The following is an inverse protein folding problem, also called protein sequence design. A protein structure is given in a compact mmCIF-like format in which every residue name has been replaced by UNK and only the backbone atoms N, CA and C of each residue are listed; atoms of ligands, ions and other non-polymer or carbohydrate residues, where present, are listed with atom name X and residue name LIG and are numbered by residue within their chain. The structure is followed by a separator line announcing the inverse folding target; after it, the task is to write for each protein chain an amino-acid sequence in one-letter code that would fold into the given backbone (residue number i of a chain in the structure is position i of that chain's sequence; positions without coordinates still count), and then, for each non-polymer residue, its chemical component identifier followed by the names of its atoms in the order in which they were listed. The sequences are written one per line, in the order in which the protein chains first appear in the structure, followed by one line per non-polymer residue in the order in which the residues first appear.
data_IF_729703379526
#
_entry.id   IF_729703379526
#
_cell.length_a   1.000
_cell.length_b   1.000
_cell.length_c   1.000
_cell.angle_alpha   90.00
_cell.angle_beta   90.00
_cell.angle_gamma   90.00
#
_symmetry.space_group_name_H-M   'P 1'
#
loop_
_entity.id
_entity.type
_entity.pdbx_description
1 polymer ?
#
# COMPACT_ATOMS: atom_id res chain seq x y z
N UNK A 1 5.19 -39.52 -18.39
CA UNK A 1 6.02 -38.05 -18.25
C UNK A 1 5.05 -37.50 -17.02
N UNK A 2 5.44 -37.82 -15.60
CA UNK A 2 4.57 -37.21 -14.52
C UNK A 2 5.49 -36.22 -13.81
N UNK A 3 5.10 -34.99 -14.24
CA UNK A 3 5.97 -33.76 -13.23
C UNK A 3 4.75 -34.08 -11.27
N UNK A 4 6.49 -34.84 -10.78
CA UNK A 4 6.09 -34.55 -9.87
C UNK A 4 6.29 -33.34 -8.99
N UNK A 5 5.31 -32.80 -8.10
CA UNK A 5 5.70 -31.39 -7.67
C UNK A 5 6.40 -32.23 -6.46
N UNK A 6 7.78 -31.99 -5.78
CA UNK A 6 8.03 -32.44 -4.68
C UNK A 6 8.01 -31.32 -3.85
N UNK A 7 6.50 -31.32 -2.75
CA UNK A 7 7.11 -30.94 -1.98
C UNK A 7 8.35 -30.50 -1.06
N UNK A 8 8.82 -29.37 -0.88
CA UNK A 8 9.84 -28.95 -0.19
C UNK A 8 9.54 -28.10 0.48
N UNK A 9 9.70 -28.11 2.17
CA UNK A 9 9.06 -26.99 2.80
C UNK A 9 10.28 -26.01 2.73
N UNK A 10 9.51 -24.66 2.69
CA UNK A 10 10.16 -23.51 2.75
C UNK A 10 10.29 -22.97 4.32
N UNK A 11 11.04 -23.53 5.27
CA UNK A 11 11.20 -22.56 6.68
C UNK A 11 12.17 -22.22 6.71
N UNK A 12 12.48 -20.74 5.99
CA UNK A 12 14.00 -20.37 6.06
C UNK A 12 13.59 -18.65 6.51
N UNK A 13 13.39 -18.48 8.29
CA UNK A 13 14.66 -17.75 8.84
C UNK A 13 15.36 -16.85 7.68
N UNK A 14 15.31 -15.34 8.52
CA UNK A 14 16.11 -14.24 7.39
C UNK A 14 16.82 -14.34 8.35
N UNK A 15 17.77 -15.50 8.23
CA UNK A 15 19.08 -15.10 9.22
C UNK A 15 19.94 -14.14 8.18
N UNK A 16 20.79 -12.94 8.39
CA UNK A 16 22.58 -12.63 8.67
C UNK A 16 22.28 -11.24 8.51
N UNK A 17 22.34 -10.80 9.94
CA UNK A 17 23.44 -9.38 10.33
C UNK A 17 23.14 -9.57 11.67
N UNK A 18 23.83 -10.36 12.53
CA UNK A 18 24.19 -9.79 13.88
C UNK A 18 24.40 -8.45 14.14
N UNK A 19 23.45 -8.08 15.25
CA UNK A 19 24.36 -7.27 16.30
C UNK A 19 23.23 -7.04 17.62
N UNK A 20 23.94 -8.13 18.95
CA UNK A 20 23.48 -7.82 20.06
C UNK A 20 23.12 -6.39 21.19
N UNK A 21 22.64 -6.70 22.05
CA UNK A 21 22.22 -6.15 22.83
C UNK A 21 23.53 -4.89 23.39
N UNK A 22 22.61 -3.78 22.72
CA UNK A 22 23.13 -2.77 23.77
C UNK A 22 21.77 -1.29 23.64
N UNK A 23 22.24 -0.94 24.74
CA UNK A 23 20.50 0.07 25.74
C UNK A 23 21.14 1.68 24.48
N UNK A 24 20.02 2.24 23.47
CA UNK A 24 19.60 3.46 23.36
C UNK A 24 18.11 3.50 23.56
N UNK A 25 17.37 3.97 24.30
CA UNK A 25 15.99 3.91 24.14
C UNK A 25 15.35 4.51 22.64
N UNK A 26 15.27 3.53 22.38
CA UNK A 26 14.38 3.70 20.87
C UNK A 26 13.04 3.57 20.75
N UNK A 27 12.90 5.35 21.13
CA UNK A 27 11.32 5.39 21.29
C UNK A 27 10.55 4.91 19.61
N UNK A 28 10.10 3.25 19.87
CA UNK A 28 9.84 2.98 18.59
C UNK A 28 8.12 4.23 18.45
N UNK A 29 8.18 5.39 18.16
CA UNK A 29 7.41 6.46 18.01
C UNK A 29 6.57 5.86 16.71
N UNK A 30 5.09 5.92 16.50
CA UNK A 30 4.57 6.02 15.10
C UNK A 30 3.87 6.97 14.48
N UNK A 31 3.38 7.52 13.64
CA UNK A 31 2.58 8.08 13.31
C UNK A 31 1.69 8.19 12.45
N UNK A 32 0.29 8.63 12.24
CA UNK A 32 -0.70 8.54 11.35
C UNK A 32 -0.37 8.82 10.23
N UNK A 33 -0.14 8.17 8.86
CA UNK A 33 0.18 8.65 7.35
C UNK A 33 -0.42 9.60 6.73
N UNK A 34 -1.82 9.72 6.94
CA UNK A 34 -3.05 10.36 6.10
C UNK A 34 -2.69 11.82 7.75
N UNK A 35 -1.94 12.30 8.56
CA UNK A 35 -2.21 12.89 9.46
C UNK A 35 -3.21 13.54 9.82
N UNK A 36 -4.06 12.63 10.18
CA UNK A 36 -5.75 13.08 10.53
C UNK A 36 -5.31 13.76 11.99
N UNK A 37 -4.26 13.70 12.87
CA UNK A 37 -4.05 14.62 14.25
C UNK A 37 -3.19 15.19 13.98
N UNK A 38 -2.50 15.70 12.71
CA UNK A 38 -1.72 16.38 12.14
C UNK A 38 -0.12 15.85 12.67
N UNK A 39 0.39 16.24 14.05
CA UNK A 39 1.58 15.79 14.46
C UNK A 39 1.53 14.79 15.62
N UNK A 40 0.55 14.27 15.79
CA UNK A 40 0.41 13.39 16.98
C UNK A 40 1.02 12.21 16.57
N UNK A 41 1.70 11.85 17.88
CA UNK A 41 2.76 10.59 17.64
C UNK A 41 2.42 9.70 18.95
N UNK A 42 2.43 8.49 18.40
CA UNK A 42 2.18 7.11 19.22
C UNK A 42 3.42 6.29 19.62
N UNK A 43 3.25 5.99 20.94
CA UNK A 43 4.36 5.04 21.36
C UNK A 43 4.00 3.33 20.96
N UNK A 44 2.93 2.91 20.79
CA UNK A 44 2.50 1.79 20.40
C UNK A 44 1.88 1.41 18.91
N UNK A 45 2.29 0.57 18.35
CA UNK A 45 1.97 -0.24 17.04
C UNK A 45 0.71 0.02 17.35
N UNK A 46 -0.06 -0.14 15.84
CA UNK A 46 -1.81 -0.48 15.67
C UNK A 46 -2.02 0.45 14.72
N UNK A 47 -3.89 0.72 14.87
CA UNK A 47 -4.27 1.35 14.12
C UNK A 47 -4.38 3.21 14.13
N UNK A 48 -4.55 3.83 13.12
CA UNK A 48 -4.87 5.40 14.06
C UNK A 48 -6.64 4.91 14.29
N UNK A 49 -7.03 5.44 15.09
CA UNK A 49 -8.30 5.92 15.75
C UNK A 49 -9.58 6.95 14.82
N UNK A 50 -8.44 7.39 13.94
CA UNK A 50 -9.35 8.53 13.05
C UNK A 50 -9.81 7.49 11.98
N UNK A 51 -8.81 7.27 11.13
CA UNK A 51 -9.43 6.83 9.94
C UNK A 51 -8.74 5.15 10.06
N UNK A 52 -8.80 4.67 10.63
CA UNK A 52 -8.39 2.87 10.62
C UNK A 52 -7.29 2.44 10.32
N UNK A 53 -6.37 3.47 9.64
CA UNK A 53 -5.05 2.72 9.14
C UNK A 53 -3.88 2.26 9.50
N UNK A 54 -3.18 1.32 9.68
CA UNK A 54 -1.92 1.09 10.49
C UNK A 54 -0.76 2.60 10.47
N UNK A 55 -0.33 2.29 11.61
CA UNK A 55 0.29 3.81 11.87
C UNK A 55 1.62 2.97 11.88
N UNK A 56 2.34 3.60 10.82
CA UNK A 56 3.73 3.75 10.41
C UNK A 56 4.88 4.24 11.54
N UNK A 57 6.14 3.58 11.82
CA UNK A 57 7.29 4.03 12.73
C UNK A 57 7.60 5.48 12.18
N UNK A 58 8.19 6.29 12.78
CA UNK A 58 8.80 7.17 12.67
C UNK A 58 10.21 6.85 12.84
N UNK A 59 11.26 6.98 11.44
CA UNK A 59 12.36 6.47 11.43
C UNK A 59 12.58 4.90 11.02
N UNK A 60 11.66 4.28 10.66
CA UNK A 60 11.75 3.44 9.18
C UNK A 60 11.81 3.75 8.09
N UNK A 61 13.05 3.54 7.81
CA UNK A 61 13.07 3.87 6.00
C UNK A 61 11.90 4.07 4.89
N UNK A 62 11.34 4.76 4.50
CA UNK A 62 9.85 4.81 3.52
C UNK A 62 9.78 3.18 2.83
N UNK A 63 8.69 2.99 3.06
CA UNK A 63 8.46 1.93 2.37
C UNK A 63 8.59 1.97 1.46
N UNK A 64 9.35 0.47 0.28
CA UNK A 64 9.54 0.92 -0.89
C UNK A 64 8.16 0.40 -1.36
N UNK A 65 7.19 1.58 -1.66
CA UNK A 65 5.86 1.67 -2.57
C UNK A 65 7.10 1.15 -3.63
N UNK A 66 7.05 -0.08 -4.51
CA UNK A 66 7.13 -0.34 -5.84
C UNK A 66 6.09 0.46 -6.23
N UNK A 67 6.33 1.66 -7.21
CA UNK A 67 5.48 2.68 -7.54
C UNK A 67 5.47 1.59 -9.06
N UNK A 68 4.14 0.42 -8.76
CA UNK A 68 3.95 -0.01 -10.11
C UNK A 68 3.94 0.99 -10.63
N UNK A 69 5.08 0.61 -11.75
CA UNK A 69 5.27 1.82 -12.63
C UNK A 69 3.83 1.74 -13.61
N UNK A 70 3.31 3.13 -13.21
CA UNK A 70 1.73 3.06 -13.82
C UNK A 70 2.00 2.87 -15.16
N UNK A 71 2.09 1.75 -15.92
CA UNK A 71 2.64 1.97 -17.36
C UNK A 71 1.69 2.98 -17.77
N UNK A 72 2.12 4.03 -18.44
CA UNK A 72 1.73 5.18 -19.15
C UNK A 72 0.84 4.42 -19.86
N UNK A 73 -0.47 4.58 -20.09
CA UNK A 73 -1.46 3.85 -20.58
C UNK A 73 -1.34 5.10 -21.98
N UNK A 74 -0.65 4.55 -22.86
CA UNK A 74 -0.36 5.63 -24.34
C UNK A 74 -1.79 4.13 -24.72
N UNK A 75 -3.49 4.74 -24.18
CA UNK A 75 -4.14 4.32 -24.76
C UNK A 75 -4.36 5.18 -26.31
N UNK A 76 -3.46 4.57 -26.82
CA UNK A 76 -4.50 5.02 -28.77
C UNK A 76 -5.84 4.73 -28.22
N UNK A 77 -7.24 5.79 -28.70
CA UNK A 77 -7.89 5.83 -27.81
C UNK A 77 -8.51 5.63 -29.25
N UNK A 78 -8.69 4.65 -29.79
CA UNK A 78 -9.60 3.95 -30.91
C UNK A 78 -10.38 3.62 -30.65
N UNK A 79 -11.29 4.76 -29.78
CA UNK A 79 -12.63 3.65 -29.85
C UNK A 79 -13.09 3.21 -28.42
N UNK A 80 -12.78 3.38 -27.49
CA UNK A 80 -13.17 2.90 -26.05
C UNK A 80 -14.13 3.67 -25.27
N UNK A 81 -14.70 2.93 -24.80
CA UNK A 81 -15.92 3.46 -23.75
C UNK A 81 -15.26 3.87 -22.33
N UNK A 82 -15.37 4.65 -21.66
CA UNK A 82 -15.15 5.36 -20.25
C UNK A 82 -15.88 4.85 -19.00
N UNK A 83 -14.89 4.14 -18.06
CA UNK A 83 -15.70 4.04 -16.96
C UNK A 83 -15.48 4.93 -15.94
N UNK A 84 -15.80 4.85 -14.95
CA UNK A 84 -15.81 5.18 -13.16
C UNK A 84 -14.68 4.43 -12.55
N UNK A 85 -13.46 4.98 -12.23
CA UNK A 85 -12.32 3.87 -11.39
C UNK A 85 -12.97 3.56 -10.01
N UNK A 86 -13.97 4.18 -9.20
CA UNK A 86 -14.30 3.75 -7.67
C UNK A 86 -15.66 3.18 -8.45
N UNK A 87 -16.32 3.01 -9.34
CA UNK A 87 -17.24 2.42 -9.40
C UNK A 87 -18.56 3.00 -8.67
N UNK A 88 -18.71 4.10 -8.77
CA UNK A 88 -20.37 4.73 -8.37
C UNK A 88 -21.06 4.41 -8.99
N UNK A 89 -21.40 4.04 -10.07
CA UNK A 89 -22.33 3.78 -10.71
C UNK A 89 -22.40 1.64 -11.45
N UNK A 90 -21.43 1.21 -10.42
CA UNK A 90 -21.38 0.13 -10.76
C UNK A 90 -20.33 -0.16 -12.27
N UNK A 91 -20.96 -0.76 -13.37
CA UNK A 91 -20.71 -1.08 -14.74
C UNK A 91 -20.78 -0.68 -15.82
N UNK A 92 -21.12 0.68 -15.15
CA UNK A 92 -21.64 2.20 -15.96
C UNK A 92 -20.22 2.50 -17.13
N UNK A 93 -20.67 2.73 -18.05
CA UNK A 93 -19.55 3.31 -19.37
C UNK A 93 -20.33 4.71 -19.86
N UNK A 94 -19.42 5.22 -20.11
CA UNK A 94 -19.69 6.27 -21.29
C UNK A 94 -18.81 6.78 -22.44
N UNK A 95 -19.71 6.88 -23.45
CA UNK A 95 -18.88 6.94 -24.55
C UNK A 95 -17.95 8.61 -24.82
N UNK A 96 -18.07 9.45 -24.01
CA UNK A 96 -16.97 10.58 -23.92
C UNK A 96 -16.28 10.78 -22.77
N UNK A 97 -14.71 10.99 -22.74
CA UNK A 97 -13.88 11.23 -21.60
C UNK A 97 -14.68 12.34 -20.62
N UNK A 98 -14.52 12.22 -19.58
CA UNK A 98 -15.42 13.35 -18.29
C UNK A 98 -15.12 12.83 -16.94
N UNK A 99 -15.08 13.87 -16.46
CA UNK A 99 -15.57 13.76 -14.74
C UNK A 99 -16.67 12.77 -14.32
N UNK A 100 -17.02 11.88 -13.30
CA UNK A 100 -17.78 10.94 -13.04
C UNK A 100 -18.74 11.95 -12.35
N UNK A 101 -20.16 12.19 -12.93
CA UNK A 101 -21.13 12.97 -11.89
C UNK A 101 -21.37 12.55 -10.66
N UNK A 102 -20.82 11.12 -10.07
CA UNK A 102 -20.99 10.70 -8.76
C UNK A 102 -19.78 11.19 -7.98
N UNK A 103 -18.73 11.49 -8.25
CA UNK A 103 -17.18 11.58 -7.54
C UNK A 103 -16.37 12.97 -8.03
N UNK A 104 -16.66 13.40 -9.14
CA UNK A 104 -16.15 14.43 -9.77
C UNK A 104 -14.68 13.68 -10.48
#
# INVERSE_FOLDING_TARGET
MKHKHKELQHTEEHSCCSCEETGTEQTNVYFCPMKCEGKKVYTASGNCPVCHMHLVPVGSVPHKHTHHKHKEHNKQYSGGRYYCPMRCEGNKSYDEPGNCPVCG
#
